data_IF_674061585881
#
_entry.id   IF_674061585881
#
_cell.length_a   1.000
_cell.length_b   1.000
_cell.length_c   1.000
_cell.angle_alpha   90.00
_cell.angle_beta   90.00
_cell.angle_gamma   90.00
#
_symmetry.space_group_name_H-M   'P 1'
#
loop_
_entity.id
_entity.type
_entity.pdbx_description
1 polymer ?
#
# COMPACT_ATOMS: atom_id res chain seq x y z
N UNK A 1 -35.55 8.20 12.13
CA UNK A 1 -35.03 7.31 10.90
C UNK A 1 -33.68 7.96 11.04
N UNK A 2 -32.36 7.54 10.73
CA UNK A 2 -31.11 7.53 10.58
C UNK A 2 -30.92 8.49 9.43
N UNK A 3 -30.43 9.41 9.09
CA UNK A 3 -29.93 10.53 7.61
C UNK A 3 -28.91 9.53 7.07
N UNK A 4 -29.36 9.63 5.59
CA UNK A 4 -28.43 9.04 4.76
C UNK A 4 -27.06 9.22 5.57
N UNK A 5 -26.33 10.40 5.85
CA UNK A 5 -25.33 10.91 6.18
C UNK A 5 -24.94 9.66 7.49
N UNK A 6 -25.90 9.93 8.59
CA UNK A 6 -25.19 8.64 9.65
C UNK A 6 -24.93 7.18 9.24
N UNK A 7 -25.71 6.63 7.81
CA UNK A 7 -25.15 5.73 7.40
C UNK A 7 -23.99 5.60 6.77
N UNK A 8 -23.51 6.67 6.39
CA UNK A 8 -22.02 6.43 6.33
C UNK A 8 -21.37 6.60 7.02
N UNK A 9 -20.95 7.38 7.73
CA UNK A 9 -20.29 6.90 9.18
C UNK A 9 -20.35 5.58 10.05
N UNK A 10 -21.25 5.28 10.00
CA UNK A 10 -21.50 3.21 10.47
C UNK A 10 -21.13 2.94 9.59
N UNK A 11 -20.39 2.97 8.30
CA UNK A 11 -19.27 2.41 7.80
C UNK A 11 -17.86 2.02 7.91
N UNK A 12 -17.59 3.27 8.83
CA UNK A 12 -16.11 3.29 9.11
C UNK A 12 -15.77 2.64 10.16
N UNK A 13 -14.96 1.23 9.59
CA UNK A 13 -14.12 0.54 10.94
C UNK A 13 -12.49 0.89 10.74
N UNK A 14 -11.62 0.90 11.64
CA UNK A 14 -10.44 0.93 11.26
C UNK A 14 -10.19 -0.82 12.53
N UNK A 15 -11.06 -1.80 12.35
CA UNK A 15 -10.97 -3.02 12.46
C UNK A 15 -9.87 -3.35 13.61
N UNK A 16 -10.02 -2.28 14.66
CA UNK A 16 -9.18 -2.71 15.76
C UNK A 16 -8.87 -3.54 16.67
N UNK A 17 -9.78 -4.71 16.85
CA UNK A 17 -9.82 -5.73 17.70
C UNK A 17 -9.21 -7.03 16.82
N UNK A 18 -8.50 -6.57 15.77
CA UNK A 18 -7.38 -7.45 14.82
C UNK A 18 -5.50 -6.86 14.80
N UNK A 19 -5.57 -5.92 16.29
CA UNK A 19 -4.32 -5.31 16.76
C UNK A 19 -3.73 -6.61 17.49
N UNK A 20 -2.35 -6.64 17.51
CA UNK A 20 -1.70 -7.82 18.36
C UNK A 20 -1.74 -7.72 19.76
N UNK A 21 -1.94 -6.24 20.45
CA UNK A 21 -1.91 -5.98 22.29
C UNK A 21 -3.18 -4.95 22.38
N UNK A 22 -3.62 -5.29 23.26
CA UNK A 22 -5.01 -4.44 23.94
C UNK A 22 -4.14 -3.10 23.85
N UNK A 23 -3.46 -2.16 24.21
CA UNK A 23 -2.64 -1.09 23.66
C UNK A 23 -3.07 -0.38 22.35
N UNK A 24 -2.54 -0.92 21.49
CA UNK A 24 -3.11 -1.27 20.25
C UNK A 24 -4.60 -0.75 20.00
N UNK A 25 -5.43 -1.88 20.15
CA UNK A 25 -6.76 -1.73 20.25
C UNK A 25 -6.96 -0.72 20.95
N UNK A 26 -6.82 0.01 21.94
CA UNK A 26 -7.52 0.68 22.75
C UNK A 26 -6.89 2.19 22.27
N UNK A 27 -5.90 2.45 21.38
CA UNK A 27 -5.26 3.52 20.95
C UNK A 27 -6.27 3.78 19.13
N UNK A 28 -6.33 2.70 18.43
CA UNK A 28 -7.03 2.67 17.55
C UNK A 28 -8.47 2.75 17.57
N UNK A 29 -8.99 2.38 19.17
CA UNK A 29 -10.80 2.46 19.00
C UNK A 29 -11.30 4.23 19.39
N UNK A 30 -10.09 4.62 20.03
CA UNK A 30 -9.98 6.16 20.32
C UNK A 30 -9.43 7.08 19.02
N UNK A 31 -8.84 6.97 17.87
CA UNK A 31 -8.45 7.32 16.91
C UNK A 31 -9.93 6.65 15.89
N UNK A 32 -10.37 5.49 15.76
CA UNK A 32 -11.94 5.44 15.13
C UNK A 32 -13.06 6.37 15.93
N UNK A 33 -13.29 6.13 16.94
CA UNK A 33 -14.28 7.27 17.50
C UNK A 33 -14.33 8.58 16.80
N UNK A 34 -12.86 9.16 16.95
CA UNK A 34 -12.53 10.97 16.84
C UNK A 34 -13.17 10.55 15.06
N UNK A 35 -13.00 9.74 13.85
CA UNK A 35 -13.12 9.97 12.66
C UNK A 35 -14.74 9.75 12.79
N UNK A 36 -15.62 8.58 13.02
CA UNK A 36 -16.97 8.74 13.09
C UNK A 36 -17.53 9.94 14.13
N UNK A 37 -16.78 10.97 14.77
CA UNK A 37 -17.32 11.94 15.33
C UNK A 37 -17.03 12.70 14.45
N UNK A 38 -16.21 13.16 13.75
CA UNK A 38 -15.57 14.07 12.74
C UNK A 38 -17.17 14.21 11.21
N UNK A 39 -17.37 12.70 10.80
CA UNK A 39 -17.72 12.59 9.76
C UNK A 39 -19.00 12.89 9.94
N UNK A 40 -19.94 12.81 11.11
CA UNK A 40 -21.54 13.18 11.72
C UNK A 40 -20.91 14.15 11.84
N UNK A 41 -20.19 15.01 12.56
CA UNK A 41 -20.02 16.36 12.70
C UNK A 41 -19.81 17.56 11.41
N UNK A 42 -19.38 16.88 10.25
CA UNK A 42 -19.74 17.34 9.13
C UNK A 42 -19.80 17.16 7.60
N UNK A 43 -21.00 16.73 8.30
CA UNK A 43 -22.35 15.85 7.02
C UNK A 43 -21.41 15.06 6.26
N UNK A 44 -20.70 14.16 6.43
CA UNK A 44 -19.45 13.31 5.20
C UNK A 44 -18.52 14.35 4.92
N UNK A 45 -18.35 15.62 4.67
CA UNK A 45 -17.75 16.29 4.18
C UNK A 45 -16.05 15.76 3.86
N UNK A 46 -15.31 15.66 5.06
CA UNK A 46 -14.44 14.73 5.55
C UNK A 46 -13.87 13.70 6.98
N UNK A 47 -14.13 12.81 6.29
CA UNK A 47 -14.06 11.66 7.37
C UNK A 47 -12.71 11.73 7.58
N UNK A 48 -11.36 11.84 7.41
CA UNK A 48 -10.48 11.44 7.63
C UNK A 48 -9.84 9.52 6.81
N UNK A 49 -8.75 9.20 7.82
CA UNK A 49 -8.07 8.30 7.81
C UNK A 49 -7.74 7.50 9.15
N UNK A 50 -7.84 6.25 9.00
CA UNK A 50 -7.51 5.28 10.53
C UNK A 50 -5.93 5.31 10.46
N UNK A 51 -5.29 5.79 11.84
CA UNK A 51 -4.09 5.98 11.26
C UNK A 51 -3.06 4.93 12.35
N UNK A 52 -3.92 4.10 13.33
CA UNK A 52 -3.43 2.83 13.96
C UNK A 52 -4.94 1.94 13.12
N UNK A 53 -4.62 0.43 12.89
CA UNK A 53 -5.59 0.22 11.93
C UNK A 53 -5.24 -1.89 11.88
N UNK A 54 -6.73 -2.28 12.02
CA UNK A 54 -6.17 -3.80 11.62
C UNK A 54 -6.03 -3.92 9.93
N UNK A 55 -5.73 -5.20 9.86
CA UNK A 55 -5.91 -5.91 8.22
C UNK A 55 -6.96 -5.91 7.40
N UNK A 56 -8.05 -5.63 8.15
CA UNK A 56 -9.59 -5.43 7.08
C UNK A 56 -10.49 -3.94 7.50
N UNK A 57 -9.28 -3.06 7.95
CA UNK A 57 -9.93 -1.24 8.25
C UNK A 57 -9.82 -0.98 6.84
N UNK A 58 -11.08 0.21 6.77
CA UNK A 58 -11.80 0.66 5.85
C UNK A 58 -11.43 2.44 6.21
N UNK A 59 -11.64 3.24 5.19
CA UNK A 59 -11.27 4.63 5.42
C UNK A 59 -9.79 4.54 5.52
N UNK A 60 -8.95 3.85 4.81
CA UNK A 60 -7.48 3.80 4.18
C UNK A 60 -7.49 4.75 3.72
N UNK A 61 -6.18 5.24 3.13
CA UNK A 61 -5.50 6.07 1.56
C UNK A 61 -4.36 5.10 1.48
N UNK A 62 -5.02 4.10 0.83
CA UNK A 62 -4.07 3.09 -0.25
C UNK A 62 -4.68 3.12 -1.71
N UNK A 63 -3.57 2.84 -2.29
CA UNK A 63 -3.64 2.95 -3.53
C UNK A 63 -4.49 1.50 -3.93
N UNK A 64 -4.16 0.41 -3.83
CA UNK A 64 -5.19 -0.81 -4.06
C UNK A 64 -6.49 -0.78 -3.09
N UNK A 65 -7.17 -1.10 -4.02
CA UNK A 65 -8.52 -1.11 -3.63
C UNK A 65 -8.78 -2.82 -2.95
N UNK A 66 -9.09 -3.12 -1.67
CA UNK A 66 -9.51 -3.93 -1.19
C UNK A 66 -10.84 -4.44 -1.16
N UNK A 67 -11.28 -4.94 -2.20
CA UNK A 67 -12.89 -5.54 -2.68
C UNK A 67 -12.73 -7.05 -2.31
N UNK A 68 -13.97 -7.79 -1.93
CA UNK A 68 -14.27 -8.64 -1.72
C UNK A 68 -14.45 -9.13 -3.15
N UNK A 69 -13.81 -10.34 -3.88
CA UNK A 69 -14.42 -10.83 -5.02
C UNK A 69 -15.03 -12.59 -4.93
N UNK A 70 -16.02 -12.81 -5.84
CA UNK A 70 -16.63 -14.06 -5.99
C UNK A 70 -15.52 -15.39 -5.79
N UNK A 71 -15.46 -15.93 -4.99
CA UNK A 71 -14.32 -17.28 -5.69
C UNK A 71 -14.75 -17.75 -6.88
N UNK A 72 -13.64 -18.20 -7.53
CA UNK A 72 -13.21 -19.10 -8.79
C UNK A 72 -13.88 -20.24 -8.52
N UNK A 73 -14.63 -21.10 -9.57
CA UNK A 73 -14.46 -22.43 -9.51
C UNK A 73 -13.30 -23.08 -9.82
N UNK A 74 -13.46 -24.50 -9.55
CA UNK A 74 -12.31 -25.24 -10.11
C UNK A 74 -12.15 -25.15 -11.58
N UNK A 75 -13.22 -25.46 -12.28
CA UNK A 75 -13.23 -25.23 -13.70
C UNK A 75 -12.43 -24.10 -14.40
N UNK A 76 -12.73 -22.97 -13.87
CA UNK A 76 -11.84 -21.71 -14.11
C UNK A 76 -10.65 -21.73 -13.62
N UNK A 77 -9.94 -22.17 -12.76
CA UNK A 77 -8.03 -21.89 -12.54
C UNK A 77 -7.74 -21.91 -13.34
N UNK A 78 -7.79 -23.01 -14.63
CA UNK A 78 -6.79 -23.11 -16.00
C UNK A 78 -6.56 -21.52 -16.31
N UNK A 79 -7.81 -21.31 -17.05
CA UNK A 79 -8.27 -20.00 -17.62
C UNK A 79 -7.73 -18.94 -16.42
N UNK A 80 -7.95 -18.60 -15.16
CA UNK A 80 -7.43 -17.82 -14.81
C UNK A 80 -5.86 -17.49 -14.74
N UNK A 81 -5.04 -18.76 -14.16
CA UNK A 81 -3.70 -18.82 -14.52
C UNK A 81 -3.72 -18.30 -15.74
N UNK A 82 -3.73 -18.85 -17.06
CA UNK A 82 -3.54 -18.22 -18.49
C UNK A 82 -3.45 -16.60 -18.81
N UNK A 83 -4.91 -16.26 -18.28
CA UNK A 83 -4.85 -14.87 -18.24
C UNK A 83 -3.96 -14.15 -17.35
N UNK A 84 -3.65 -14.78 -16.18
CA UNK A 84 -2.71 -14.05 -15.52
C UNK A 84 -1.09 -14.02 -15.86
N UNK A 85 -0.85 -14.97 -16.76
CA UNK A 85 0.49 -14.93 -17.12
C UNK A 85 0.51 -14.13 -18.82
N UNK A 86 -0.25 -13.90 -19.34
CA UNK A 86 -0.87 -13.10 -20.10
C UNK A 86 -0.61 -11.47 -19.74
N UNK A 87 -1.31 -11.34 -18.98
CA UNK A 87 -1.45 -10.01 -18.74
C UNK A 87 -0.16 -9.57 -17.76
N UNK A 88 0.89 -10.14 -18.06
CA UNK A 88 1.91 -10.38 -16.75
C UNK A 88 3.17 -10.23 -17.99
N UNK A 89 2.79 -10.67 -19.06
CA UNK A 89 3.76 -10.85 -20.28
C UNK A 89 3.62 -9.22 -20.70
N UNK A 90 2.12 -8.62 -21.23
CA UNK A 90 1.94 -7.32 -21.23
C UNK A 90 2.24 -6.50 -20.60
N UNK A 91 2.19 -6.50 -19.34
CA UNK A 91 2.94 -5.31 -18.54
C UNK A 91 4.76 -5.39 -18.52
N UNK A 92 5.45 -6.59 -18.74
CA UNK A 92 6.70 -6.18 -19.13
C UNK A 92 6.77 -5.67 -20.72
N UNK A 93 6.00 -5.74 -21.50
CA UNK A 93 6.43 -5.40 -22.63
C UNK A 93 6.03 -3.75 -23.11
N UNK A 94 4.85 -3.46 -21.94
CA UNK A 94 4.08 -2.08 -21.82
C UNK A 94 5.14 -1.40 -21.08
N UNK A 95 6.09 -1.89 -19.76
CA UNK A 95 6.93 -1.43 -19.34
C UNK A 95 8.31 -0.84 -20.32
N UNK A 96 8.87 -1.89 -21.12
CA UNK A 96 9.71 -1.72 -22.21
C UNK A 96 9.05 -0.82 -23.42
N UNK A 97 8.05 -0.64 -23.82
CA UNK A 97 7.53 0.15 -24.40
C UNK A 97 7.45 1.90 -23.82
N UNK A 98 6.87 2.04 -22.72
CA UNK A 98 7.51 3.00 -21.77
C UNK A 98 9.18 3.71 -21.60
N UNK A 99 9.75 2.47 -21.59
CA UNK A 99 11.00 3.01 -21.63
C UNK A 99 11.70 3.37 -22.56
N UNK A 100 11.33 3.08 -24.21
CA UNK A 100 11.64 3.26 -25.06
C UNK A 100 11.17 4.78 -25.64
N UNK A 101 9.62 4.42 -25.05
CA UNK A 101 9.33 6.65 -25.13
C UNK A 101 9.43 7.57 -24.34
N UNK A 102 9.92 7.48 -23.23
CA UNK A 102 11.05 8.19 -22.15
C UNK A 102 11.91 8.78 -23.05
N UNK A 103 13.22 7.58 -23.60
CA UNK A 103 14.23 7.63 -24.21
C UNK A 103 13.62 8.97 -25.37
N UNK A 104 12.96 8.96 -25.91
CA UNK A 104 12.14 9.82 -27.21
C UNK A 104 11.40 10.92 -26.62
N UNK A 105 11.38 11.26 -25.72
CA UNK A 105 10.71 12.46 -25.19
C UNK A 105 9.07 12.74 -25.28
N UNK A 106 8.83 11.07 -25.33
CA UNK A 106 7.50 10.97 -26.15
C UNK A 106 6.64 10.85 -24.40
N UNK A 107 6.85 11.68 -23.92
CA UNK A 107 6.01 11.49 -22.58
C UNK A 107 4.02 11.13 -22.57
N UNK A 108 3.46 11.80 -23.57
CA UNK A 108 2.10 11.51 -23.88
C UNK A 108 1.78 10.29 -23.99
N UNK A 109 2.52 9.41 -24.72
CA UNK A 109 2.67 8.02 -25.13
C UNK A 109 3.36 6.84 -24.06
N UNK A 110 4.26 7.78 -23.34
CA UNK A 110 5.12 6.73 -22.27
C UNK A 110 3.45 6.96 -20.99
N UNK A 111 3.09 8.19 -21.06
CA UNK A 111 1.64 7.96 -19.96
C UNK A 111 0.61 7.07 -20.48
N UNK A 112 0.46 6.73 -21.37
CA UNK A 112 -0.44 5.90 -21.98
C UNK A 112 0.02 4.71 -21.78
N UNK A 113 1.18 3.74 -22.32
CA UNK A 113 1.80 2.75 -21.45
C UNK A 113 1.66 2.80 -20.47
N UNK A 114 1.47 3.29 -19.59
CA UNK A 114 1.70 3.39 -17.77
C UNK A 114 0.53 3.07 -17.46
N UNK A 115 -0.50 3.77 -18.21
CA UNK A 115 -2.04 4.20 -17.34
C UNK A 115 -2.60 2.20 -17.70
N UNK A 116 -2.45 1.76 -18.66
CA UNK A 116 -2.22 0.15 -19.11
C UNK A 116 -1.15 -0.77 -18.04
N UNK A 117 0.04 -0.21 -17.47
CA UNK A 117 0.78 -1.17 -16.88
C UNK A 117 -0.33 -1.11 -15.06
N UNK A 118 -0.99 0.01 -15.07
CA UNK A 118 -1.31 0.25 -13.86
C UNK A 118 -2.82 -0.54 -14.01
N UNK A 119 -3.60 -0.78 -15.08
CA UNK A 119 -4.92 -1.08 -15.20
C UNK A 119 -4.33 -2.58 -14.98
N UNK A 120 -3.15 -3.32 -15.77
CA UNK A 120 -2.99 -4.58 -15.76
C UNK A 120 -2.24 -5.19 -14.37
N UNK A 121 -2.05 -3.88 -13.43
CA UNK A 121 -1.60 -4.72 -12.15
C UNK A 121 -3.03 -5.18 -11.39
N UNK A 122 -4.03 -3.67 -11.27
CA UNK A 122 -5.07 -4.54 -10.42
C UNK A 122 -5.91 -5.64 -11.27
N UNK A 123 -5.83 -5.70 -12.32
CA UNK A 123 -6.20 -7.02 -13.04
C UNK A 123 -5.50 -8.16 -12.57
N UNK A 124 -4.46 -8.02 -12.46
CA UNK A 124 -4.04 -9.36 -12.06
C UNK A 124 -3.90 -9.46 -10.38
N UNK A 125 -3.66 -8.67 -9.77
CA UNK A 125 -4.41 -8.85 -8.16
C UNK A 125 -6.00 -9.28 -8.35
N UNK A 126 -6.86 -8.75 -9.16
CA UNK A 126 -8.37 -9.12 -8.72
C UNK A 126 -8.02 -10.56 -9.36
N UNK A 127 -7.24 -11.08 -10.14
CA UNK A 127 -7.43 -12.85 -11.06
C UNK A 127 -6.71 -13.74 -9.37
N UNK A 128 -6.06 -13.31 -8.86
CA UNK A 128 -4.97 -13.77 -8.05
C UNK A 128 -6.45 -13.83 -6.43
N UNK A 129 -6.38 -12.69 -6.12
CA UNK A 129 -7.76 -12.65 -5.31
C UNK A 129 -8.89 -13.87 -5.80
N UNK A 130 -9.10 -13.62 -6.64
CA UNK A 130 -10.09 -14.98 -7.33
C UNK A 130 -10.05 -16.06 -7.75
N UNK A 131 -8.65 -16.71 -7.54
CA UNK A 131 -7.81 -18.06 -7.71
C UNK A 131 -7.39 -18.29 -6.31
N UNK A 132 -7.36 -17.22 -5.42
CA UNK A 132 -6.62 -18.07 -3.78
C UNK A 132 -8.17 -18.46 -3.09
N UNK A 133 -8.82 -17.45 -3.67
CA UNK A 133 -10.23 -17.27 -2.66
C UNK A 133 -11.23 -18.98 -3.35
N UNK A 134 -10.84 -19.59 -4.52
CA UNK A 134 -11.75 -20.14 -4.81
C UNK A 134 -10.95 -21.68 -4.45
N UNK A 135 -9.52 -21.60 -4.43
CA UNK A 135 -8.72 -22.49 -3.49
C UNK A 135 -8.99 -22.31 -2.04
N UNK A 136 -9.43 -21.50 -1.04
CA UNK A 136 -9.71 -21.88 -0.14
C UNK A 136 -11.47 -22.06 0.15
N UNK A 137 -12.21 -21.93 -1.01
CA UNK A 137 -13.38 -22.71 -0.63
C UNK A 137 -13.25 -24.03 -0.84
N UNK A 138 -12.40 -24.30 -1.63
CA UNK A 138 -12.02 -25.68 -1.82
C UNK A 138 -11.81 -26.21 -0.91
N UNK A 139 -11.30 -26.16 0.82
CA UNK A 139 -10.26 -26.59 1.35
C UNK A 139 -8.73 -26.73 1.26
N UNK A 140 -8.25 -26.32 -0.14
CA UNK A 140 -7.10 -26.46 -0.63
C UNK A 140 -6.12 -24.83 -0.03
N UNK A 141 -6.15 -24.97 1.51
CA UNK A 141 -5.58 -24.14 2.22
C UNK A 141 -3.93 -23.56 1.64
N UNK A 142 -3.63 -24.64 1.49
CA UNK A 142 -2.07 -24.67 1.46
C UNK A 142 -1.56 -24.53 -0.09
N UNK A 143 -2.40 -24.74 -0.96
CA UNK A 143 -2.08 -24.51 -2.61
C UNK A 143 -3.37 -23.11 -2.57
N UNK A 144 -3.82 -22.44 -1.63
CA UNK A 144 -3.77 -21.19 -1.90
C UNK A 144 -2.92 -19.85 -1.50
N UNK A 145 -1.98 -20.56 -0.01
CA UNK A 145 -1.13 -19.74 0.12
C UNK A 145 0.12 -19.77 -0.87
N UNK A 146 0.35 -21.25 -1.64
CA UNK A 146 1.10 -20.77 -2.17
C UNK A 146 1.05 -19.92 -3.11
N UNK A 147 -0.25 -19.81 -3.87
CA UNK A 147 -0.58 -18.86 -5.34
C UNK A 147 -0.43 -17.82 -4.71
N UNK A 148 -0.56 -17.27 -3.38
CA UNK A 148 -0.34 -15.71 -2.77
C UNK A 148 1.56 -15.72 -2.57
N UNK A 149 2.03 -16.35 -2.07
CA UNK A 149 3.38 -16.88 -2.16
C UNK A 149 4.05 -16.29 -3.77
N UNK A 150 3.66 -17.13 -4.70
CA UNK A 150 4.04 -16.61 -6.53
C UNK A 150 3.91 -15.92 -6.22
N UNK A 151 2.72 -15.19 -6.56
CA UNK A 151 2.28 -14.14 -7.22
C UNK A 151 3.12 -12.85 -6.21
N UNK A 152 3.03 -12.68 -4.96
CA UNK A 152 3.91 -11.84 -4.05
C UNK A 152 5.17 -11.55 -4.77
N UNK A 153 5.86 -12.66 -4.93
CA UNK A 153 7.45 -12.57 -5.73
C UNK A 153 7.61 -11.81 -7.03
N UNK A 154 6.56 -12.08 -8.08
CA UNK A 154 5.95 -11.26 -9.08
C UNK A 154 5.91 -9.73 -9.13
N UNK A 155 5.33 -9.84 -8.34
CA UNK A 155 4.30 -8.75 -8.05
C UNK A 155 5.55 -7.58 -7.34
N UNK A 156 6.77 -7.90 -6.62
CA UNK A 156 7.73 -7.41 -5.91
C UNK A 156 8.61 -7.03 -6.75
N UNK A 157 9.23 -7.97 -7.72
CA UNK A 157 9.84 -8.07 -8.78
C UNK A 157 10.01 -6.61 -10.07
N UNK A 158 8.52 -6.59 -10.17
CA UNK A 158 7.72 -5.69 -11.28
C UNK A 158 7.76 -4.61 -10.39
N UNK A 159 7.12 -3.99 -8.85
CA UNK A 159 7.33 -2.88 -8.25
C UNK A 159 9.17 -2.25 -7.97
N UNK A 160 9.69 -3.41 -8.07
CA UNK A 160 11.32 -3.00 -7.75
C UNK A 160 11.75 -2.45 -9.21
N UNK A 161 11.27 -2.91 -10.28
CA UNK A 161 11.43 -2.41 -11.71
C UNK A 161 10.75 -0.87 -11.73
N UNK A 162 9.55 -1.09 -11.54
CA UNK A 162 9.03 0.44 -11.84
C UNK A 162 9.65 1.70 -10.94
N UNK A 163 10.00 1.28 -9.23
CA UNK A 163 10.17 2.02 -8.55
C UNK A 163 11.50 2.52 -8.89
N UNK A 164 12.77 1.80 -9.39
CA UNK A 164 13.75 2.15 -9.89
C UNK A 164 14.27 3.02 -10.88
N UNK A 165 13.39 2.72 -11.68
CA UNK A 165 13.01 3.51 -13.07
C UNK A 165 12.34 4.84 -12.93
N UNK A 166 11.24 4.95 -12.14
CA UNK A 166 11.16 5.93 -11.57
C UNK A 166 12.09 7.19 -10.51
N UNK A 167 12.33 6.36 -9.89
CA UNK A 167 13.61 7.12 -8.95
C UNK A 167 14.52 7.68 -10.10
N UNK A 168 14.85 7.18 -11.07
CA UNK A 168 15.86 7.34 -12.25
C UNK A 168 15.11 8.85 -13.01
N UNK A 169 13.69 8.38 -13.23
CA UNK A 169 13.42 9.87 -13.15
C UNK A 169 13.19 11.21 -12.81
N UNK A 170 12.80 10.77 -11.83
CA UNK A 170 12.71 11.81 -10.46
C UNK A 170 14.10 12.50 -9.99
N UNK A 171 15.10 11.79 -10.51
CA UNK A 171 16.81 12.34 -10.28
C UNK A 171 17.44 12.80 -11.14
N UNK A 172 16.71 12.63 -12.52
CA UNK A 172 17.45 13.19 -13.40
C UNK A 172 16.29 13.98 -15.09
N UNK A 173 15.36 14.31 -14.13
CA UNK A 173 14.08 15.45 -15.32
C UNK A 173 14.81 16.94 -14.81
N UNK A 174 15.58 17.30 -13.72
CA UNK A 174 16.01 18.66 -13.93
C UNK A 174 17.34 18.85 -14.99
N UNK A 175 17.63 17.62 -15.44
CA UNK A 175 19.05 18.11 -16.66
C UNK A 175 18.26 18.21 -18.29
N UNK A 176 16.48 18.48 -18.03
CA UNK A 176 16.66 18.81 -19.71
C UNK A 176 16.48 20.43 -19.20
N UNK A 177 16.85 20.85 -20.29
CA UNK A 177 17.06 22.21 -20.61
C UNK A 177 15.36 22.84 -20.98
N UNK A 178 14.79 22.56 -21.60
CA UNK A 178 13.36 22.70 -21.40
C UNK A 178 12.24 22.64 -20.21
N UNK A 179 11.63 23.64 -20.30
CA UNK A 179 10.75 23.28 -18.55
C UNK A 179 9.65 22.77 -19.13
N UNK A 180 8.57 22.58 -20.59
CA UNK A 180 7.87 21.43 -20.41
C UNK A 180 8.14 20.29 -20.10
N UNK A 181 9.35 20.05 -20.89
CA UNK A 181 9.88 18.44 -20.75
C UNK A 181 10.09 17.81 -19.44
N UNK A 182 10.81 18.86 -18.68
CA UNK A 182 10.93 18.76 -17.06
C UNK A 182 9.92 18.30 -16.44
N UNK A 183 8.52 19.08 -16.42
CA UNK A 183 7.22 18.73 -15.77
C UNK A 183 7.24 17.85 -16.26
N UNK A 184 6.47 17.59 -17.54
CA UNK A 184 6.21 16.27 -18.28
C UNK A 184 6.87 14.77 -17.71
N UNK A 185 8.16 15.20 -17.82
CA UNK A 185 9.09 13.69 -17.03
C UNK A 185 9.05 13.84 -15.50
N UNK A 186 9.42 14.85 -14.64
CA UNK A 186 8.41 14.08 -13.30
C UNK A 186 7.28 13.93 -13.18
N UNK A 187 6.13 14.53 -13.56
CA UNK A 187 4.85 14.10 -13.74
C UNK A 187 4.35 12.50 -14.11
N UNK A 188 5.67 11.81 -15.30
CA UNK A 188 5.67 10.73 -15.51
C UNK A 188 6.22 10.03 -14.55
N UNK A 189 7.46 10.25 -13.81
CA UNK A 189 8.23 9.76 -12.84
C UNK A 189 7.45 9.71 -11.56
N UNK A 190 6.17 10.65 -11.39
CA UNK A 190 5.41 10.57 -9.86
C UNK A 190 4.29 9.49 -10.09
N UNK A 191 4.04 9.71 -11.56
CA UNK A 191 2.76 8.60 -11.59
C UNK A 191 3.07 7.09 -11.37
N UNK A 192 4.30 6.79 -12.15
CA UNK A 192 5.11 5.85 -12.45
C UNK A 192 5.75 4.66 -10.72
N UNK A 193 5.73 5.99 -9.88
CA UNK A 193 6.54 6.02 -8.65
C UNK A 193 5.03 5.44 -7.96
N UNK A 194 3.79 5.94 -7.89
CA UNK A 194 2.46 5.59 -7.86
C UNK A 194 2.25 4.32 -8.07
N UNK A 195 2.01 3.76 -8.89
CA UNK A 195 2.12 2.62 -9.49
C UNK A 195 3.27 1.68 -8.83
N UNK A 196 4.27 1.87 -8.69
CA UNK A 196 5.56 1.12 -7.88
C UNK A 196 4.82 0.91 -6.41
N UNK A 197 4.08 2.01 -5.97
CA UNK A 197 3.79 2.14 -4.81
C UNK A 197 2.89 1.32 -4.11
N UNK A 198 1.78 0.91 -5.41
CA UNK A 198 0.49 0.94 -5.09
C UNK A 198 0.43 -1.13 -5.55
N UNK A 199 1.71 -1.71 -6.30
CA UNK A 199 2.30 -3.02 -6.76
C UNK A 199 2.64 -3.63 -5.16
N UNK A 200 3.73 -2.91 -5.03
CA UNK A 200 4.30 -2.67 -3.59
C UNK A 200 2.95 -2.95 -2.54
N UNK A 201 2.26 -2.80 -2.38
CA UNK A 201 0.83 -2.68 -1.54
C UNK A 201 0.36 -4.45 -1.59
N UNK A 202 0.03 -4.37 -2.82
CA UNK A 202 -0.50 -5.83 -3.46
C UNK A 202 0.63 -6.95 -3.51
N UNK A 203 1.50 -6.80 -3.45
CA UNK A 203 2.70 -7.50 -2.65
C UNK A 203 2.75 -8.28 -1.41
N UNK A 204 2.58 -6.92 -0.50
CA UNK A 204 2.75 -6.78 1.05
C UNK A 204 1.21 -7.41 1.42
N UNK A 205 0.20 -7.03 0.54
CA UNK A 205 -1.12 -8.09 0.96
C UNK A 205 -1.21 -9.36 0.66
N UNK A 206 -0.01 -10.04 -0.68
CA UNK A 206 -0.20 -11.63 -0.98
C UNK A 206 1.15 -12.19 -0.22
N UNK A 207 2.13 -10.76 0.13
CA UNK A 207 2.89 -12.43 1.31
C UNK A 207 1.98 -11.96 2.55
N UNK A 208 1.50 -11.52 2.93
CA UNK A 208 1.00 -11.56 4.45
C UNK A 208 -0.17 -12.69 4.14
N UNK A 209 -1.16 -12.67 2.99
CA UNK A 209 -1.85 -14.40 2.54
C UNK A 209 -0.91 -15.26 2.66
N UNK A 210 0.25 -15.31 1.91
CA UNK A 210 0.64 -16.35 1.87
C UNK A 210 1.98 -16.68 3.13
N UNK A 211 1.66 -16.03 4.29
CA UNK A 211 1.96 -16.04 5.33
C UNK A 211 3.43 -16.13 5.81
N UNK A 212 3.83 -14.61 4.76
CA UNK A 212 5.43 -14.26 5.07
C UNK A 212 5.48 -13.45 5.41
N UNK A 213 4.97 -13.27 6.71
CA UNK A 213 5.43 -11.77 7.69
C UNK A 213 6.06 -10.60 7.29
N UNK A 214 7.29 -11.24 7.41
CA UNK A 214 8.41 -10.75 7.17
C UNK A 214 8.90 -9.83 5.87
N UNK A 215 8.06 -10.66 4.64
CA UNK A 215 8.70 -10.38 3.51
C UNK A 215 7.15 -9.19 3.30
N UNK A 216 5.80 -9.40 4.08
CA UNK A 216 5.27 -8.41 3.66
C UNK A 216 5.18 -7.18 4.08
N UNK A 217 5.91 -7.29 5.49
CA UNK A 217 6.53 -5.94 6.10
C UNK A 217 7.75 -5.12 5.19
N UNK A 218 8.53 -5.80 4.62
CA UNK A 218 9.19 -4.92 3.77
C UNK A 218 8.42 -4.14 2.71
N UNK A 219 7.32 -5.52 2.13
CA UNK A 219 6.81 -4.99 0.83
C UNK A 219 6.55 -3.32 1.19
N UNK A 220 5.39 -3.43 2.11
CA UNK A 220 4.42 -2.29 3.11
C UNK A 220 5.29 -1.06 3.16
N UNK A 221 6.98 -1.64 3.42
CA UNK A 221 7.68 -0.75 4.24
C UNK A 221 7.66 0.17 2.64
N UNK A 222 8.65 -0.34 1.57
CA UNK A 222 8.92 -0.44 0.24
C UNK A 222 8.05 0.97 -0.47
N UNK A 223 6.37 0.43 -0.19
CA UNK A 223 5.36 1.25 -0.46
C UNK A 223 5.54 2.49 -0.06
N UNK A 224 5.78 2.72 1.43
CA UNK A 224 5.66 3.80 1.98
C UNK A 224 6.67 4.61 1.48
N UNK A 225 8.24 4.23 1.43
CA UNK A 225 8.88 5.16 0.40
C UNK A 225 8.48 5.38 -0.71
N UNK A 226 7.82 4.71 -1.15
CA UNK A 226 7.22 5.50 -2.87
C UNK A 226 6.51 6.59 -2.83
N UNK A 227 5.31 6.54 -1.84
CA UNK A 227 4.80 7.82 -1.38
C UNK A 227 5.75 8.88 -0.96
N UNK A 228 7.04 8.56 0.13
CA UNK A 228 7.51 9.30 0.45
C UNK A 228 8.25 10.35 -0.65
N UNK A 229 8.48 9.29 -1.20
CA UNK A 229 9.78 9.54 -2.54
C UNK A 229 8.67 10.75 -3.82
N UNK A 230 7.17 10.35 -3.82
CA UNK A 230 6.64 11.62 -4.07
C UNK A 230 6.23 12.90 -3.72
N UNK A 231 6.13 12.43 -2.42
CA UNK A 231 6.35 13.89 -1.58
C UNK A 231 7.48 14.86 -1.76
N UNK A 232 8.44 13.98 -1.55
CA UNK A 232 9.99 15.18 -2.06
C UNK A 232 10.12 15.85 -3.04
N UNK A 233 9.40 15.25 -4.04
CA UNK A 233 9.51 15.61 -5.79
C UNK A 233 7.86 16.56 -5.98
N UNK A 234 6.54 16.55 -5.13
CA UNK A 234 5.68 17.29 -5.24
C UNK A 234 5.91 18.80 -4.97
N UNK A 235 5.88 19.13 -6.35
CA UNK A 235 5.40 21.06 -6.49
C UNK A 235 4.88 22.05 -5.90
N UNK A 236 3.64 21.10 -5.41
CA UNK A 236 2.99 22.20 -4.33
C UNK A 236 3.99 22.80 -3.06
N UNK A 237 3.77 23.90 -3.27
CA UNK A 237 4.60 24.89 -2.33
C UNK A 237 3.92 24.66 -0.78
N UNK A 238 3.39 24.12 -0.53
CA UNK A 238 2.48 24.09 0.86
C UNK A 238 2.29 22.64 1.04
N UNK A 239 2.52 22.18 2.24
CA UNK A 239 2.19 21.22 2.82
C UNK A 239 0.79 21.04 3.28
N UNK A 240 -0.02 21.47 2.38
CA UNK A 240 -1.57 21.88 2.88
C UNK A 240 -2.26 21.35 1.52
N UNK A 241 -1.70 21.14 0.37
CA UNK A 241 -2.32 20.60 -0.27
C UNK A 241 -3.18 18.94 -0.27
N UNK A 242 -4.31 18.80 -1.05
CA UNK A 242 -4.79 17.79 -0.78
C UNK A 242 -4.37 16.48 -1.29
N UNK A 243 -3.66 16.53 -2.24
CA UNK A 243 -2.47 15.32 -2.77
C UNK A 243 -1.10 15.05 -1.53
N UNK A 244 -0.88 15.92 -1.31
CA UNK A 244 0.76 16.40 -0.72
C UNK A 244 0.18 15.24 1.35
N UNK A 245 -1.26 16.00 1.34
CA UNK A 245 -1.75 15.12 2.48
C UNK A 245 -2.03 13.72 2.25
N UNK A 246 -3.23 13.53 0.75
CA UNK A 246 -3.37 12.07 0.71
C UNK A 246 -1.79 11.39 0.72
N UNK A 247 -0.65 12.22 -0.06
CA UNK A 247 0.21 10.64 0.00
C UNK A 247 1.52 10.79 1.42
N UNK A 248 1.25 11.99 2.47
CA UNK A 248 1.43 11.53 3.88
C UNK A 248 0.79 10.32 4.61
N UNK A 249 -0.57 10.60 4.46
CA UNK A 249 -1.41 9.36 4.95
C UNK A 249 -0.90 8.23 4.55
N UNK A 250 -0.87 8.15 3.20
CA UNK A 250 -0.67 6.68 2.45
C UNK A 250 0.65 6.13 2.96
N UNK A 251 1.83 6.84 3.11
CA UNK A 251 2.77 6.46 3.57
C UNK A 251 2.66 6.21 4.84
N UNK A 252 2.51 7.02 6.17
CA UNK A 252 2.08 6.46 7.12
C UNK A 252 1.03 5.14 7.45
N UNK A 253 0.16 5.04 6.91
CA UNK A 253 -0.66 4.05 6.75
C UNK A 253 0.30 2.56 6.11
N UNK A 254 1.03 2.91 4.73
CA UNK A 254 1.71 1.69 4.65
C UNK A 254 3.26 1.50 5.69
N UNK A 255 3.39 2.22 6.17
CA UNK A 255 4.55 1.58 7.31
C UNK A 255 3.74 1.60 8.82
N UNK A 256 2.28 1.84 9.26
CA UNK A 256 1.53 0.97 9.80
C UNK A 256 1.22 -0.63 9.63
N UNK A 257 0.73 -0.75 8.39
CA UNK A 257 0.68 -2.14 7.60
C UNK A 257 2.33 -3.01 7.99
N UNK A 258 3.66 -2.51 7.84
CA UNK A 258 4.47 -3.27 7.88
C UNK A 258 5.12 -3.31 9.32
N UNK A 259 4.41 -2.36 10.01
CA UNK A 259 4.49 -2.85 11.55
C UNK A 259 3.66 -3.65 12.42
N UNK A 260 2.61 -3.91 11.52
CA UNK A 260 1.53 -5.28 11.93
C UNK A 260 2.08 -6.18 11.25
N UNK A 261 2.75 -6.30 10.36
CA UNK A 261 3.62 -7.41 10.19
C UNK A 261 4.74 -7.79 10.76
N UNK A 262 5.73 -6.90 11.04
CA UNK A 262 6.65 -6.97 11.82
C UNK A 262 6.30 -7.60 12.94
N UNK A 263 5.05 -6.78 13.88
CA UNK A 263 4.58 -7.78 15.07
C UNK A 263 3.96 -8.96 15.40
N UNK A 264 3.51 -9.54 14.38
CA UNK A 264 2.96 -10.65 14.40
C UNK A 264 3.98 -11.95 13.85
N UNK A 265 4.74 -11.62 13.17
CA UNK A 265 6.13 -12.31 12.23
C UNK A 265 6.97 -12.07 13.37
N UNK A 266 8.18 -13.33 12.93
CA UNK A 266 9.27 -13.22 13.76
C UNK A 266 10.47 -12.59 14.28
N UNK A 267 9.79 -10.79 13.75
CA UNK A 267 10.80 -9.81 14.21
C UNK A 267 10.51 -9.27 15.02
N UNK A 268 9.39 -9.36 16.00
CA UNK A 268 9.08 -8.26 16.95
C UNK A 268 9.44 -7.06 17.20
N UNK A 269 10.83 -6.72 17.36
CA UNK A 269 11.67 -5.54 16.99
C UNK A 269 11.47 -4.30 16.50
N UNK A 270 11.26 -4.71 15.14
CA UNK A 270 11.15 -4.02 13.77
C UNK A 270 9.46 -3.27 13.63
N UNK A 271 8.76 -3.57 14.53
CA UNK A 271 7.34 -2.87 14.73
C UNK A 271 7.67 -1.75 14.99
N UNK A 272 7.99 -1.57 16.40
CA UNK A 272 8.09 0.16 16.69
C UNK A 272 9.20 0.81 16.11
N UNK A 273 9.91 0.50 15.03
CA UNK A 273 10.47 1.08 14.34
C UNK A 273 9.59 2.02 13.07
N UNK A 274 8.86 0.74 12.41
CA UNK A 274 8.24 1.29 11.57
C UNK A 274 6.93 2.04 11.92
N UNK A 275 6.35 2.03 13.25
CA UNK A 275 5.38 2.98 14.00
C UNK A 275 6.07 4.75 14.31
N UNK A 276 7.27 4.74 14.68
CA UNK A 276 7.79 5.56 14.84
C UNK A 276 8.34 6.62 13.33
N UNK A 277 8.29 6.04 12.50
CA UNK A 277 8.73 6.58 11.18
C UNK A 277 7.16 7.18 10.67
N UNK A 278 6.41 5.94 10.72
CA UNK A 278 4.82 6.48 10.51
C UNK A 278 4.48 7.56 10.88
N UNK A 279 4.67 7.94 12.54
CA UNK A 279 4.41 9.08 12.99
C UNK A 279 4.76 10.49 12.64
N UNK A 280 6.29 10.21 11.86
CA UNK A 280 6.77 11.51 11.37
C UNK A 280 5.98 12.26 10.03
N UNK A 281 5.02 11.29 9.10
CA UNK A 281 4.45 11.69 8.10
C UNK A 281 2.80 12.30 9.15
N UNK A 282 2.38 11.79 10.07
CA UNK A 282 1.23 12.26 10.73
C UNK A 282 1.22 13.47 11.47
N UNK A 283 2.57 14.40 11.56
CA UNK A 283 2.36 15.70 12.24
C UNK A 283 2.19 15.53 13.51
N UNK A 284 2.35 16.79 14.40
CA UNK A 284 2.78 16.80 15.76
C UNK A 284 1.69 16.29 16.77
N UNK A 285 0.82 14.86 16.32
CA UNK A 285 -0.19 14.06 17.37
C UNK A 285 0.86 13.02 18.24
N UNK A 286 2.14 12.76 17.79
CA UNK A 286 3.31 11.83 18.67
C UNK A 286 2.66 11.41 19.92
N UNK A 287 1.77 12.02 20.72
CA UNK A 287 1.21 11.62 22.27
C UNK A 287 0.71 10.25 22.05
N UNK A 288 0.09 10.11 20.72
CA UNK A 288 -0.92 8.56 21.08
C UNK A 288 -0.49 7.43 21.16
N UNK A 289 0.24 7.77 20.11
CA UNK A 289 0.71 5.92 19.70
C UNK A 289 2.20 5.67 20.56
N UNK A 290 2.99 6.93 21.51
CA UNK A 290 4.26 6.94 22.51
C UNK A 290 3.87 5.36 23.49
N UNK A 291 2.66 5.09 24.31
CA UNK A 291 3.09 3.85 24.82
C UNK A 291 3.04 2.58 23.70
N UNK A 292 2.51 2.72 22.96
CA UNK A 292 2.68 1.44 21.73
C UNK A 292 4.22 1.31 21.85
N UNK A 293 4.85 2.43 21.59
CA UNK A 293 6.49 2.37 20.89
C UNK A 293 7.26 1.96 22.24
N UNK A 294 7.04 2.22 23.30
CA UNK A 294 7.53 1.89 24.18
C UNK A 294 7.56 0.21 24.11
N UNK A 295 6.17 -0.18 24.54
CA UNK A 295 5.97 -1.73 24.38
C UNK A 295 6.54 -2.18 23.72
N UNK A 296 6.73 -1.76 22.21
CA UNK A 296 7.23 -2.43 21.56
C UNK A 296 9.02 -2.26 21.99
N UNK A 297 9.28 -1.56 22.30
CA UNK A 297 11.04 -1.24 22.71
C UNK A 297 11.13 -2.37 23.76
N UNK A 298 10.18 -2.59 25.27
CA UNK A 298 10.13 -3.36 25.61
C UNK A 298 10.74 -4.67 25.51
N UNK A 299 9.39 -4.66 24.79
CA UNK A 299 9.37 -6.44 23.98
C UNK A 299 10.91 -6.77 23.14
N UNK A 300 11.08 -5.89 22.36
CA UNK A 300 12.34 -5.62 21.82
C UNK A 300 13.63 -5.96 22.48
N UNK A 301 13.70 -5.58 23.97
CA UNK A 301 14.83 -5.52 24.62
C UNK A 301 15.00 -6.49 25.30
N UNK A 302 13.78 -7.04 25.64
CA UNK A 302 13.54 -8.16 26.25
C UNK A 302 13.80 -9.94 25.86
N UNK A 303 13.82 -9.92 24.35
CA UNK A 303 14.04 -10.83 23.55
C UNK A 303 15.62 -11.07 22.85
N UNK A 304 16.12 -12.20 23.62
CA UNK A 304 17.98 -12.43 23.47
C UNK A 304 18.26 -12.92 22.06
N UNK A 305 17.90 -12.94 21.01
CA UNK A 305 17.77 -13.21 20.01
C UNK A 305 18.11 -12.23 19.02
N UNK A 306 17.81 -10.88 19.19
CA UNK A 306 18.38 -9.60 19.03
C UNK A 306 19.19 -8.33 18.95
N UNK A 307 20.02 -8.78 19.99
CA UNK A 307 21.59 -8.30 20.68
C UNK A 307 22.36 -8.45 19.71
N UNK A 308 21.93 -8.70 18.27
CA UNK A 308 23.66 -9.28 17.51
C UNK A 308 23.33 -8.00 16.22
#
# INVERSE_FOLDING_TARGET
MPTLAANQCSTISCDCSKLPTQSWQETCRNQENRLVANCVKNNNASIGYCSLHGPQANALPLATNITQVAPATQAQFTELNHKAALIYWSMINDFDYFKRHIEKRRFIAARGALELIDKNSDTLYTLQQKLSSGLAAEDKNALSQQSWRDYSQDALGAATDLYNYSEYLLNTYDTLDNEQQRNRMRDVGIQLMATAGKVYEQAGLAYGNGMRHKHAAQAWKNASQASALILSHSTEKTNQSKQNEYYRYQSASRLHRASYHWAIGEGKGAAGESLVEAQKFMGNGGSAISGIVREEEAIRASQPYWRK
#
